data_IF_015628740762
#
_entry.id   IF_015628740762
#
_cell.length_a   1.000
_cell.length_b   1.000
_cell.length_c   1.000
_cell.angle_alpha   90.00
_cell.angle_beta   90.00
_cell.angle_gamma   90.00
#
_symmetry.space_group_name_H-M   'P 1'
#
loop_
_entity.id
_entity.type
_entity.pdbx_description
1 polymer ?
#
# COMPACT_ATOMS: atom_id res chain seq x y z
N UNK A 1 11.92 17.23 -0.23
CA UNK A 1 11.36 17.33 1.07
C UNK A 1 11.98 15.87 1.45
N UNK A 2 12.72 16.04 2.22
CA UNK A 2 14.07 15.29 3.30
C UNK A 2 12.63 14.21 4.63
N UNK A 3 14.39 13.26 4.67
CA UNK A 3 13.62 12.83 5.97
C UNK A 3 13.66 13.15 6.95
N UNK A 4 12.59 13.68 7.78
CA UNK A 4 12.70 13.93 9.46
C UNK A 4 12.75 12.67 10.44
N UNK A 5 13.00 13.58 11.64
CA UNK A 5 13.44 12.27 12.79
C UNK A 5 12.58 11.93 13.46
N UNK A 6 11.04 12.50 12.34
CA UNK A 6 10.01 11.38 12.81
C UNK A 6 9.51 10.23 12.39
N UNK A 7 9.93 10.37 10.91
CA UNK A 7 10.26 9.22 9.53
C UNK A 7 10.84 7.99 10.28
N UNK A 8 9.83 7.46 10.52
CA UNK A 8 9.69 5.44 10.48
C UNK A 8 10.29 4.84 9.22
N UNK A 9 11.33 4.49 9.19
CA UNK A 9 11.79 3.73 7.99
C UNK A 9 11.80 1.84 8.41
N UNK A 10 11.73 1.39 7.10
CA UNK A 10 11.09 0.18 6.88
C UNK A 10 12.92 -0.23 6.89
N UNK A 11 13.14 -1.59 7.41
CA UNK A 11 14.54 -2.37 7.62
C UNK A 11 14.24 -3.38 6.71
N UNK A 12 14.95 -4.03 5.51
CA UNK A 12 14.59 -5.59 5.14
C UNK A 12 15.99 -5.96 4.45
N UNK A 13 16.57 -7.37 4.74
CA UNK A 13 17.72 -7.65 3.66
C UNK A 13 17.29 -8.11 2.19
N UNK A 14 17.67 -7.76 1.20
CA UNK A 14 17.95 -7.77 -0.70
C UNK A 14 18.82 -7.98 -1.03
N UNK A 15 18.85 -9.08 -1.59
CA UNK A 15 20.23 -9.37 -2.85
C UNK A 15 21.61 -8.75 -1.48
N UNK A 16 21.61 -9.36 -0.64
CA UNK A 16 22.86 -9.33 0.21
C UNK A 16 23.26 -7.62 0.89
N UNK A 17 21.88 -6.89 1.04
CA UNK A 17 22.41 -5.55 1.17
C UNK A 17 21.38 -5.09 1.97
N UNK A 18 21.56 -4.53 3.15
CA UNK A 18 20.43 -3.99 3.81
C UNK A 18 19.63 -2.95 3.52
N UNK A 19 18.77 -2.78 3.07
CA UNK A 19 17.87 -1.73 3.05
C UNK A 19 16.81 -0.28 3.26
N UNK A 20 17.16 0.50 3.62
CA UNK A 20 16.28 1.28 4.75
C UNK A 20 15.65 2.57 3.36
N UNK A 21 14.30 2.18 3.60
CA UNK A 21 13.23 2.97 3.28
C UNK A 21 12.09 4.08 4.01
N UNK A 22 11.48 4.66 3.76
CA UNK A 22 10.55 5.46 4.41
C UNK A 22 9.34 4.30 4.59
N UNK A 23 9.11 4.38 5.58
CA UNK A 23 7.60 3.33 6.18
C UNK A 23 6.44 4.19 5.68
N UNK A 24 6.10 3.69 4.46
CA UNK A 24 4.46 4.73 4.36
C UNK A 24 3.73 3.91 5.08
N UNK A 25 2.78 4.54 5.67
CA UNK A 25 1.65 4.37 6.33
C UNK A 25 0.59 3.51 5.39
N UNK A 26 0.63 3.71 4.18
CA UNK A 26 -0.17 2.73 3.36
C UNK A 26 0.41 0.98 3.24
N UNK A 27 1.61 1.33 3.66
CA UNK A 27 2.45 -0.19 3.63
C UNK A 27 1.48 -1.17 4.45
N UNK A 28 1.34 -0.82 5.98
CA UNK A 28 1.09 -1.58 6.87
C UNK A 28 -0.66 -1.87 6.34
N UNK A 29 -1.46 -0.73 6.24
CA UNK A 29 -3.05 -1.21 5.59
C UNK A 29 -3.00 -2.40 4.55
N UNK A 30 -1.88 -1.63 3.65
CA UNK A 30 -1.60 -3.37 2.48
C UNK A 30 -1.31 -4.69 2.70
N UNK A 31 -0.89 -4.70 3.89
CA UNK A 31 0.23 -5.97 4.11
C UNK A 31 -1.50 -6.95 5.10
N UNK A 32 -2.07 -5.98 5.77
CA UNK A 32 -3.89 -6.11 6.20
C UNK A 32 -4.64 -6.65 5.34
N UNK A 33 -4.49 -5.86 4.28
CA UNK A 33 -5.01 -6.05 2.75
C UNK A 33 -5.34 -7.55 2.45
N UNK A 34 -3.94 -7.73 1.96
CA UNK A 34 -3.42 -8.89 1.61
C UNK A 34 -3.99 -10.32 2.60
N UNK A 35 -3.62 -9.97 3.66
CA UNK A 35 -3.81 -11.20 4.18
C UNK A 35 -5.29 -11.77 4.50
N UNK A 36 -6.03 -10.83 4.95
CA UNK A 36 -7.40 -10.33 4.36
C UNK A 36 -7.92 -11.31 3.37
N UNK A 37 -7.82 -10.94 2.09
CA UNK A 37 -7.97 -11.14 0.68
C UNK A 37 -7.54 -12.57 0.66
N UNK A 38 -6.39 -12.97 0.95
CA UNK A 38 -5.82 -14.39 1.27
C UNK A 38 -6.77 -15.31 2.31
N UNK A 39 -7.54 -14.81 2.93
CA UNK A 39 -8.12 -15.18 4.25
C UNK A 39 -9.19 -16.09 3.44
N UNK A 40 -9.98 -14.58 2.88
CA UNK A 40 -11.17 -15.08 2.12
C UNK A 40 -11.13 -15.46 0.79
N UNK A 41 -10.38 -15.64 0.12
CA UNK A 41 -10.10 -16.31 -1.13
C UNK A 41 -10.56 -15.36 -2.25
N UNK A 42 -10.27 -14.21 -2.23
CA UNK A 42 -10.47 -13.08 -2.92
C UNK A 42 -9.61 -13.70 -4.42
N UNK A 43 -9.76 -13.45 -5.98
CA UNK A 43 -8.66 -13.59 -6.31
C UNK A 43 -8.17 -12.58 -7.28
N UNK A 44 -7.11 -12.37 -7.66
CA UNK A 44 -6.79 -11.26 -8.43
C UNK A 44 -7.43 -10.09 -9.28
N UNK A 45 -8.45 -10.99 -10.08
CA UNK A 45 -9.08 -10.59 -10.50
C UNK A 45 -10.49 -9.66 -10.35
N UNK A 46 -10.80 -10.33 -8.81
CA UNK A 46 -11.83 -9.45 -7.71
C UNK A 46 -10.97 -8.45 -7.39
N UNK A 47 -9.63 -8.32 -6.76
CA UNK A 47 -8.75 -7.33 -6.30
C UNK A 47 -9.11 -5.98 -7.12
N UNK A 48 -8.36 -6.32 -8.46
CA UNK A 48 -8.04 -5.53 -9.29
C UNK A 48 -9.53 -4.77 -9.88
N UNK A 49 -10.53 -5.47 -9.88
CA UNK A 49 -12.19 -5.03 -9.58
C UNK A 49 -12.41 -3.85 -8.43
N UNK A 50 -12.00 -4.11 -7.31
CA UNK A 50 -12.13 -3.32 -6.18
C UNK A 50 -11.19 -2.29 -6.15
N UNK A 51 -10.12 -2.41 -6.42
CA UNK A 51 -9.34 -1.16 -6.62
C UNK A 51 -9.57 -0.19 -7.80
N UNK A 52 -10.39 -0.68 -8.95
CA UNK A 52 -10.40 0.19 -9.88
C UNK A 52 -11.62 1.14 -9.35
N UNK A 53 -12.48 0.05 -9.13
CA UNK A 53 -13.97 1.19 -8.33
C UNK A 53 -13.59 2.34 -7.00
N UNK A 54 -12.38 1.81 -6.54
CA UNK A 54 -11.94 2.68 -5.46
C UNK A 54 -11.35 4.19 -5.96
N UNK A 55 -10.60 3.90 -6.84
CA UNK A 55 -9.58 4.71 -7.77
C UNK A 55 -10.22 5.70 -7.99
N UNK A 56 -11.89 5.19 -8.81
CA UNK A 56 -12.60 5.75 -9.83
C UNK A 56 -13.21 7.26 -8.63
N UNK A 57 -14.01 6.85 -7.78
CA UNK A 57 -14.40 7.08 -6.41
C UNK A 57 -13.39 8.32 -6.08
N UNK A 58 -12.57 7.57 -5.64
CA UNK A 58 -11.40 8.86 -5.00
C UNK A 58 -10.80 10.06 -6.30
N UNK A 59 -10.82 9.92 -7.61
CA UNK A 59 -10.40 10.58 -8.37
C UNK A 59 -11.46 11.71 -8.68
N UNK A 60 -12.93 10.80 -8.77
CA UNK A 60 -14.31 12.00 -8.59
C UNK A 60 -14.51 12.18 -7.68
N UNK A 61 -14.46 12.50 -6.33
CA UNK A 61 -13.62 12.90 -5.31
C UNK A 61 -12.45 14.33 -5.10
N UNK A 62 -11.56 13.92 -5.50
CA UNK A 62 -10.43 14.82 -5.42
C UNK A 62 -10.10 15.62 -6.78
N UNK A 63 -10.45 15.21 -8.37
CA UNK A 63 -10.10 15.88 -9.04
C UNK A 63 -12.11 15.88 -9.83
N UNK A 64 -13.47 15.76 -9.14
CA UNK A 64 -14.06 15.82 -10.09
C UNK A 64 -14.58 17.45 -9.03
N UNK A 65 -15.14 18.11 -10.25
CA UNK A 65 -16.00 19.63 -9.84
C UNK A 65 -17.57 18.78 -9.24
#
# INVERSE_FOLDING_TARGET
MGLTPETRLRVYASGGRVVFEPASPLGSLLGALEAETREKGYSREDMEREVAVVREQLLKRFYGE
#
